data_IF_328997355935
#
_entry.id   IF_328997355935
#
_cell.length_a   1.000
_cell.length_b   1.000
_cell.length_c   1.000
_cell.angle_alpha   90.00
_cell.angle_beta   90.00
_cell.angle_gamma   90.00
#
_symmetry.space_group_name_H-M   'P 1'
#
loop_
_entity.id
_entity.type
_entity.pdbx_description
1 polymer ?
#
# COMPACT_ATOMS: atom_id res chain seq x y z
N UNK A 1 20.84 -11.47 19.09
CA UNK A 1 20.17 -12.10 17.35
C UNK A 1 20.70 -11.63 16.52
N UNK A 2 21.26 -11.97 15.88
CA UNK A 2 21.83 -11.17 14.10
C UNK A 2 20.61 -10.78 13.52
N UNK A 3 20.37 -9.41 13.28
CA UNK A 3 19.23 -8.90 12.64
C UNK A 3 19.27 -8.76 11.11
N UNK A 4 19.07 -9.73 9.84
CA UNK A 4 19.40 -9.84 8.73
C UNK A 4 19.77 -7.94 8.22
N UNK A 5 20.56 -7.99 7.26
CA UNK A 5 21.26 -6.56 7.07
C UNK A 5 20.01 -5.97 6.54
N UNK A 6 19.17 -6.65 5.20
CA UNK A 6 17.64 -6.27 4.66
C UNK A 6 16.96 -5.24 5.90
N UNK A 7 17.03 -5.85 7.19
CA UNK A 7 16.02 -5.23 8.11
C UNK A 7 16.37 -4.25 9.05
N UNK A 8 17.35 -4.02 8.93
CA UNK A 8 18.43 -2.62 9.73
C UNK A 8 17.61 -1.68 9.61
N UNK A 9 16.86 -1.08 10.53
CA UNK A 9 16.98 0.37 10.17
C UNK A 9 17.75 1.66 10.20
N UNK A 10 19.19 1.37 11.22
CA UNK A 10 19.93 2.37 10.62
C UNK A 10 20.44 2.43 9.87
N UNK A 11 20.71 4.00 10.21
CA UNK A 11 21.22 4.53 9.04
C UNK A 11 20.13 4.90 7.25
N UNK A 12 19.21 4.76 7.51
CA UNK A 12 17.55 4.72 6.81
C UNK A 12 17.38 5.90 7.76
N UNK A 13 16.44 6.68 6.44
CA UNK A 13 15.51 7.83 6.68
C UNK A 13 14.37 7.58 7.74
N UNK A 14 13.66 8.21 8.54
CA UNK A 14 12.68 7.97 9.50
C UNK A 14 12.05 8.26 9.25
N UNK A 15 10.91 7.19 10.03
CA UNK A 15 9.16 7.03 8.74
C UNK A 15 9.30 6.36 7.87
N UNK A 16 10.40 5.98 6.95
CA UNK A 16 10.11 4.67 5.92
C UNK A 16 9.10 3.71 5.85
N UNK A 17 8.23 3.11 5.39
CA UNK A 17 7.84 2.24 5.50
C UNK A 17 8.00 1.09 5.35
N UNK A 18 7.61 0.04 6.15
CA UNK A 18 8.21 -0.83 6.28
C UNK A 18 7.19 -2.35 6.19
N UNK A 19 7.11 -3.14 5.10
CA UNK A 19 6.29 -4.25 4.59
C UNK A 19 6.67 -5.21 3.91
N UNK A 20 5.79 -6.10 3.56
CA UNK A 20 5.77 -7.34 2.67
C UNK A 20 6.22 -6.43 1.20
N UNK A 21 6.64 -7.47 0.08
CA UNK A 21 6.63 -6.93 -1.21
C UNK A 21 6.00 -8.06 -1.50
N UNK A 22 4.92 -6.93 -2.42
CA UNK A 22 3.67 -8.65 -2.94
C UNK A 22 4.55 -8.67 -4.59
N UNK A 23 4.07 -9.80 -5.00
CA UNK A 23 4.41 -10.17 -6.12
C UNK A 23 3.14 -10.27 -7.19
N UNK A 24 2.03 -9.92 -6.71
CA UNK A 24 0.49 -10.28 -7.41
C UNK A 24 -0.41 -11.13 -6.58
N UNK A 25 -1.40 -11.83 -7.07
CA UNK A 25 -2.63 -12.35 -6.65
C UNK A 25 -2.82 -13.66 -7.21
N UNK A 26 -3.02 -14.38 -5.86
CA UNK A 26 -3.44 -16.22 -6.15
C UNK A 26 -4.37 -16.64 -7.11
N UNK A 27 -3.93 -17.30 -7.86
CA UNK A 27 -5.16 -17.38 -9.25
C UNK A 27 -5.75 -18.58 -8.76
N UNK A 28 -5.12 -19.80 -8.31
CA UNK A 28 -5.70 -20.89 -7.70
C UNK A 28 -4.88 -21.52 -6.24
N UNK A 29 -6.32 -22.39 -5.59
CA UNK A 29 -5.48 -23.29 -4.48
C UNK A 29 -4.45 -24.32 -4.68
N UNK A 30 -3.91 -24.86 -6.13
CA UNK A 30 -2.92 -25.12 -5.99
C UNK A 30 -1.79 -24.71 -6.28
N UNK A 31 -1.51 -23.23 -6.32
CA UNK A 31 -0.41 -21.98 -6.32
C UNK A 31 0.28 -21.87 -4.86
N UNK A 32 -1.75 -21.49 -4.40
CA UNK A 32 -1.30 -21.55 -2.54
C UNK A 32 -0.91 -22.64 -2.05
N UNK A 33 -0.90 -23.82 -1.68
CA UNK A 33 -0.41 -25.05 -1.56
C UNK A 33 1.31 -25.10 -1.67
N UNK A 34 1.84 -24.82 -3.05
CA UNK A 34 2.99 -24.32 -3.21
C UNK A 34 3.73 -23.53 -3.06
N UNK A 35 3.23 -22.26 -2.71
CA UNK A 35 3.79 -20.90 -2.30
C UNK A 35 3.76 -20.73 -0.85
N UNK A 36 5.26 -19.63 -0.69
CA UNK A 36 4.95 -18.97 0.66
C UNK A 36 4.09 -17.95 0.90
N UNK A 37 3.15 -19.15 2.79
CA UNK A 37 1.77 -18.00 2.70
C UNK A 37 2.06 -17.00 4.16
N UNK A 38 1.24 -15.85 4.39
CA UNK A 38 1.48 -16.21 5.54
C UNK A 38 -0.22 -16.25 6.01
N UNK A 39 -0.35 -17.21 7.08
CA UNK A 39 -1.66 -17.71 7.54
C UNK A 39 -2.66 -18.10 6.44
N UNK A 40 -3.95 -18.36 6.81
CA UNK A 40 -4.99 -18.48 6.29
C UNK A 40 -5.26 -17.49 4.92
N UNK A 41 -4.96 -18.41 3.54
CA UNK A 41 -5.04 -17.91 2.22
C UNK A 41 -5.61 -18.72 1.14
N UNK A 42 -6.65 -17.57 0.38
CA UNK A 42 -7.49 -17.76 -0.50
C UNK A 42 -7.33 -17.45 -1.89
N UNK A 43 -7.49 -17.92 -3.39
CA UNK A 43 -7.53 -17.44 -4.21
C UNK A 43 -7.93 -15.76 -4.22
N UNK A 44 -6.87 -14.97 -5.00
CA UNK A 44 -7.77 -13.74 -4.93
C UNK A 44 -7.04 -12.80 -4.07
N UNK A 45 -6.12 -13.50 -2.67
CA UNK A 45 -5.14 -12.34 -1.58
C UNK A 45 -4.00 -12.18 -2.20
N UNK A 46 -3.39 -11.69 -2.05
CA UNK A 46 -1.78 -10.93 -2.20
C UNK A 46 -1.32 -12.17 -1.97
N UNK A 47 -0.17 -12.44 -3.26
CA UNK A 47 0.96 -12.96 -3.09
C UNK A 47 1.78 -12.33 -2.59
N UNK A 48 2.43 -12.87 -1.24
CA UNK A 48 3.64 -11.75 -0.91
C UNK A 48 4.97 -12.41 -0.58
N UNK A 49 6.62 -12.04 -0.95
CA UNK A 49 7.17 -12.49 -1.44
C UNK A 49 8.13 -12.72 -0.50
N UNK A 50 8.79 -14.63 -0.34
CA UNK A 50 9.64 -14.51 0.70
C UNK A 50 10.77 -13.95 0.67
N UNK A 51 11.39 -13.41 1.51
CA UNK A 51 12.72 -12.91 0.93
C UNK A 51 13.72 -13.54 1.37
N UNK A 52 13.91 -14.54 2.68
CA UNK A 52 14.74 -15.17 3.27
C UNK A 52 15.16 -16.87 2.60
N UNK A 53 13.58 -17.32 2.02
CA UNK A 53 13.72 -18.33 1.17
C UNK A 53 13.58 -19.49 2.04
N UNK A 54 13.00 -19.44 3.30
CA UNK A 54 12.54 -20.81 4.13
C UNK A 54 10.83 -21.25 3.68
N UNK A 55 10.47 -20.47 3.41
CA UNK A 55 9.43 -21.41 2.66
C UNK A 55 8.17 -20.87 3.46
N UNK A 56 7.99 -19.72 3.57
CA UNK A 56 6.81 -19.22 5.07
C UNK A 56 7.12 -17.77 5.09
N UNK A 57 6.03 -16.99 5.13
CA UNK A 57 6.39 -15.55 5.51
C UNK A 57 5.47 -15.32 7.00
N UNK A 58 7.13 -14.49 6.92
CA UNK A 58 6.77 -14.09 8.76
C UNK A 58 7.02 -12.82 9.13
N UNK A 59 6.69 -12.10 9.98
CA UNK A 59 6.79 -10.68 9.97
C UNK A 59 8.20 -10.24 10.80
N UNK A 60 9.01 -11.13 10.97
CA UNK A 60 9.99 -10.88 11.25
C UNK A 60 11.22 -11.13 10.61
N UNK A 61 11.04 -11.14 9.53
CA UNK A 61 12.14 -11.83 8.82
C UNK A 61 12.02 -11.34 7.01
N UNK A 62 10.58 -11.18 6.83
CA UNK A 62 10.68 -11.11 5.25
C UNK A 62 9.81 -10.00 4.78
N UNK A 63 9.85 -8.81 6.36
CA UNK A 63 9.97 -7.66 5.76
C UNK A 63 10.91 -6.52 5.83
N UNK A 64 10.69 -5.47 4.47
CA UNK A 64 11.38 -4.85 3.75
C UNK A 64 11.19 -3.41 3.62
N UNK A 65 12.34 -2.38 3.83
CA UNK A 65 11.42 -1.46 3.07
C UNK A 65 10.88 -1.10 2.07
N UNK A 66 9.59 -0.53 1.54
CA UNK A 66 8.67 -0.52 0.78
C UNK A 66 8.34 0.30 0.27
N UNK A 67 8.52 1.77 0.66
CA UNK A 67 8.52 2.98 0.60
C UNK A 67 8.95 4.19 1.56
N UNK A 68 8.87 5.63 0.59
CA UNK A 68 9.67 6.52 1.42
C UNK A 68 8.58 6.72 2.64
N UNK A 69 8.85 7.58 3.74
CA UNK A 69 8.26 8.42 4.73
C UNK A 69 6.96 9.80 3.86
N UNK A 70 6.04 9.70 4.80
CA UNK A 70 4.87 10.41 4.64
C UNK A 70 5.29 11.81 4.31
N UNK A 71 6.71 12.51 4.95
CA UNK A 71 6.82 13.55 5.12
C UNK A 71 7.58 13.55 3.60
N UNK A 72 7.29 14.85 2.98
CA UNK A 72 7.93 15.16 1.51
C UNK A 72 9.37 15.10 2.15
N UNK A 73 10.17 14.82 1.30
CA UNK A 73 11.67 14.78 0.83
C UNK A 73 11.85 16.31 0.24
N UNK A 74 11.16 16.72 -0.81
CA UNK A 74 11.23 17.93 -1.40
C UNK A 74 9.75 18.58 -1.41
N UNK A 75 10.12 20.24 -1.25
CA UNK A 75 9.51 21.06 -1.35
C UNK A 75 9.41 22.07 -2.45
N UNK A 76 8.60 21.92 -2.83
CA UNK A 76 9.00 23.78 -3.87
C UNK A 76 7.78 24.54 -3.80
N UNK A 77 8.39 25.79 -4.25
CA UNK A 77 7.12 26.80 -4.75
C UNK A 77 8.06 27.69 -5.95
N UNK A 78 6.68 28.21 -6.50
CA UNK A 78 6.72 29.18 -7.63
C UNK A 78 5.92 30.23 -7.43
N UNK A 79 6.44 31.26 -7.47
CA UNK A 79 5.64 32.61 -7.05
C UNK A 79 5.98 33.74 -8.16
N UNK A 80 4.95 34.13 -9.33
CA UNK A 80 4.98 34.81 -10.18
C UNK A 80 4.04 35.77 -10.25
N UNK A 81 4.54 37.09 -10.28
CA UNK A 81 3.97 38.34 -10.17
C UNK A 81 3.90 39.29 -11.48
N UNK A 82 3.18 40.13 -11.92
CA UNK A 82 2.99 41.06 -13.51
C UNK A 82 1.91 41.93 -12.22
N UNK A 83 2.39 43.30 -13.52
CA UNK A 83 1.41 44.18 -12.92
C UNK A 83 1.35 44.95 -14.57
N UNK A 84 0.38 45.10 -15.26
CA UNK A 84 0.61 46.38 -16.23
C UNK A 84 -1.00 46.68 -16.58
N UNK A 85 -0.56 48.36 -16.11
CA UNK A 85 -1.53 49.30 -16.77
C UNK A 85 -2.85 48.84 -15.48
N UNK A 86 -2.17 48.90 -14.63
CA UNK A 86 -3.46 48.98 -13.06
C UNK A 86 -4.01 47.34 -13.00
N UNK A 87 -3.77 46.61 -13.80
CA UNK A 87 -3.88 45.23 -13.37
C UNK A 87 -2.78 44.62 -12.97
N UNK A 88 -3.45 43.67 -11.45
CA UNK A 88 -2.41 43.00 -11.08
C UNK A 88 -2.63 41.24 -11.35
N UNK A 89 -1.24 40.72 -11.47
CA UNK A 89 -1.30 39.28 -11.46
C UNK A 89 -0.51 38.87 -10.58
N UNK A 90 -1.00 37.90 -9.59
CA UNK A 90 -0.33 37.05 -8.59
C UNK A 90 -0.49 35.47 -9.00
N UNK A 91 0.22 34.83 -9.24
CA UNK A 91 0.32 33.27 -8.97
C UNK A 91 1.08 32.29 -8.59
N UNK A 92 0.19 31.99 -7.23
CA UNK A 92 1.31 30.87 -6.23
C UNK A 92 0.95 29.40 -6.63
N UNK A 93 2.06 29.01 -6.81
CA UNK A 93 2.35 27.14 -7.03
C UNK A 93 3.16 26.56 -5.92
N UNK A 94 2.77 25.71 -5.30
CA UNK A 94 3.62 25.26 -4.18
C UNK A 94 3.54 23.61 -4.72
N UNK A 95 4.12 22.55 -4.10
CA UNK A 95 4.06 21.20 -4.66
C UNK A 95 5.50 20.30 -3.66
N UNK A 96 4.86 18.97 -3.03
CA UNK A 96 5.50 18.16 -2.65
C UNK A 96 5.83 17.43 -3.51
N UNK A 97 7.17 16.67 -2.87
CA UNK A 97 7.51 15.13 -4.19
C UNK A 97 8.50 14.50 -2.94
N UNK A 98 8.81 13.26 -3.45
CA UNK A 98 9.57 12.52 -2.59
C UNK A 98 8.95 12.27 -1.52
N UNK A 99 7.56 11.31 -1.08
CA UNK A 99 6.97 10.97 -0.33
C UNK A 99 6.06 9.58 -0.74
N UNK A 100 5.43 9.04 0.46
CA UNK A 100 4.46 8.11 0.19
C UNK A 100 3.62 7.68 0.57
N UNK A 101 2.43 7.53 0.34
CA UNK A 101 1.09 7.34 1.45
C UNK A 101 0.53 5.90 0.96
N UNK A 102 0.48 5.63 2.22
CA UNK A 102 0.05 4.54 2.87
C UNK A 102 -1.77 4.52 2.48
N UNK A 103 -2.50 3.43 1.50
CA UNK A 103 -3.36 3.43 1.15
C UNK A 103 -4.71 3.26 2.18
N UNK A 104 -4.07 2.16 2.86
CA UNK A 104 -4.83 1.55 3.93
C UNK A 104 -5.50 2.55 5.03
N UNK A 105 -4.27 3.24 4.99
CA UNK A 105 -4.94 4.47 6.43
C UNK A 105 -5.81 5.62 5.72
N UNK A 106 -5.63 5.92 4.42
CA UNK A 106 -6.67 6.31 3.77
C UNK A 106 -8.27 6.31 3.69
N UNK A 107 -8.49 4.85 3.46
CA UNK A 107 -9.77 4.39 3.89
C UNK A 107 -10.28 3.58 4.80
N UNK A 108 -9.13 3.19 5.79
CA UNK A 108 -9.49 3.00 6.64
C UNK A 108 -10.29 3.79 8.32
N UNK A 109 -11.71 3.33 8.15
CA UNK A 109 -12.69 3.65 9.12
C UNK A 109 -11.92 3.51 10.55
N UNK A 110 -12.28 4.69 11.95
CA UNK A 110 -11.41 4.56 12.32
C UNK A 110 -11.61 3.94 13.93
N UNK A 111 -11.51 2.64 13.75
CA UNK A 111 -11.91 1.69 14.73
C UNK A 111 -11.33 -0.05 14.49
N UNK A 112 -10.35 -0.32 14.77
CA UNK A 112 -10.00 -1.62 15.33
C UNK A 112 -9.39 -2.42 14.35
N UNK A 113 -9.57 -1.81 12.62
CA UNK A 113 -9.38 -3.13 11.95
C UNK A 113 -8.87 -2.03 10.63
N UNK A 114 -7.43 -2.48 10.53
CA UNK A 114 -7.36 -1.74 9.54
C UNK A 114 -7.10 -2.37 8.23
N UNK A 115 -8.25 -2.91 7.99
CA UNK A 115 -8.42 -3.88 6.42
C UNK A 115 -9.46 -3.43 5.67
N UNK A 116 -9.88 -2.35 5.71
CA UNK A 116 -11.45 -1.49 5.06
C UNK A 116 -10.95 -1.29 3.64
N UNK A 117 -9.81 -1.82 2.73
CA UNK A 117 -10.40 -2.16 1.36
C UNK A 117 -11.17 -3.47 1.38
N UNK A 118 -11.20 -4.27 2.15
CA UNK A 118 -11.68 -5.96 1.90
C UNK A 118 -13.19 -6.07 2.07
N UNK A 119 -13.55 -4.16 2.80
CA UNK A 119 -14.58 -4.20 3.17
C UNK A 119 -15.74 -3.52 3.21
N UNK A 120 -16.03 -3.62 1.63
CA UNK A 120 -16.80 -2.26 1.04
C UNK A 120 -18.09 -1.96 1.52
N UNK A 121 -18.57 -2.95 2.66
CA UNK A 121 -20.29 -2.80 2.88
C UNK A 121 -20.46 -3.07 3.94
N UNK A 122 -19.37 -3.42 5.08
CA UNK A 122 -19.57 -3.55 6.59
C UNK A 122 -19.02 -2.48 7.08
N UNK A 123 -19.50 -2.42 8.80
CA UNK A 123 -19.65 -1.50 9.05
C UNK A 123 -18.95 0.09 8.78
N UNK A 124 -19.60 0.57 7.99
CA UNK A 124 -19.87 1.86 7.63
C UNK A 124 -19.12 2.23 6.34
N UNK A 125 -18.47 0.77 6.00
CA UNK A 125 -17.17 1.46 5.03
C UNK A 125 -18.05 1.84 4.03
N UNK A 126 -17.67 2.93 3.37
CA UNK A 126 -18.08 3.42 1.83
C UNK A 126 -16.22 3.29 0.91
N UNK A 127 -16.75 2.49 0.28
CA UNK A 127 -15.94 1.81 -0.69
C UNK A 127 -15.84 2.62 -1.77
N UNK A 128 -14.88 3.54 -2.59
CA UNK A 128 -14.85 4.08 -3.75
C UNK A 128 -16.01 2.29 -4.86
N UNK A 129 -16.24 3.01 -5.43
CA UNK A 129 -16.62 1.95 -6.84
C UNK A 129 -15.84 1.40 -7.48
N UNK A 130 -14.56 2.30 -8.09
CA UNK A 130 -13.78 1.40 -8.67
C UNK A 130 -13.19 0.01 -7.70
N UNK A 131 -13.21 0.24 -6.60
CA UNK A 131 -12.34 -0.52 -5.84
C UNK A 131 -13.19 -2.07 -5.83
N UNK A 132 -14.27 -1.92 -6.19
CA UNK A 132 -15.40 -2.97 -6.13
C UNK A 132 -15.37 -3.35 -7.34
N UNK A 133 -15.22 -2.55 -8.58
CA UNK A 133 -15.29 -3.00 -10.07
C UNK A 133 -13.70 -3.60 -10.41
N UNK A 134 -12.79 -2.84 -9.79
CA UNK A 134 -11.54 -3.98 -10.06
C UNK A 134 -11.21 -4.74 -9.48
N UNK A 135 -11.66 -5.28 -8.32
CA UNK A 135 -11.12 -6.10 -7.06
C UNK A 135 -11.47 -7.55 -8.34
N UNK A 136 -10.38 -8.59 -7.55
CA UNK A 136 -10.49 -9.38 -8.12
C UNK A 136 -11.86 -10.73 -7.72
N UNK A 137 -12.34 -11.35 -8.76
CA UNK A 137 -12.95 -11.96 -8.74
C UNK A 137 -13.03 -13.65 -9.38
N UNK A 138 -13.25 -14.65 -9.73
CA UNK A 138 -12.66 -15.70 -10.94
C UNK A 138 -13.67 -15.58 -11.95
N UNK A 139 -14.14 -14.53 -12.14
CA UNK A 139 -14.70 -14.10 -13.67
C UNK A 139 -13.75 -12.49 -14.24
N UNK A 140 -12.69 -12.20 -13.08
CA UNK A 140 -11.80 -11.00 -13.26
C UNK A 140 -10.42 -11.48 -12.84
N UNK A 141 -9.91 -12.09 -13.09
CA UNK A 141 -8.64 -12.88 -12.35
C UNK A 141 -7.38 -11.98 -13.01
N UNK A 142 -7.40 -11.42 -14.03
CA UNK A 142 -6.51 -9.89 -13.60
C UNK A 142 -6.94 -8.89 -13.46
N UNK A 143 -7.48 -9.00 -11.79
CA UNK A 143 -8.20 -7.17 -11.36
C UNK A 143 -6.80 -6.84 -11.18
N UNK A 144 -7.25 -5.64 -10.84
CA UNK A 144 -5.75 -4.22 -10.20
C UNK A 144 -6.17 -4.98 -8.85
N UNK A 145 -7.02 -5.21 -7.61
CA UNK A 145 -7.13 -5.33 -6.74
C UNK A 145 -7.89 -6.28 -6.23
N UNK A 146 -6.72 -6.84 -4.83
CA UNK A 146 -7.56 -8.58 -4.17
C UNK A 146 -8.53 -8.31 -4.11
N UNK A 147 -9.02 -9.89 -3.91
CA UNK A 147 -10.16 -9.87 -3.42
C UNK A 147 -11.14 -9.60 -2.46
N UNK A 148 -12.42 -8.44 -2.52
CA UNK A 148 -13.28 -7.77 -1.32
C UNK A 148 -13.66 -9.39 -0.32
N UNK A 149 -13.15 -9.07 0.99
CA UNK A 149 -13.79 -10.09 2.40
C UNK A 149 -14.47 -9.19 3.42
N UNK A 150 -14.80 -9.56 4.38
CA UNK A 150 -15.24 -9.10 5.35
C UNK A 150 -14.65 -9.40 6.17
N UNK A 151 -13.70 -10.26 6.33
CA UNK A 151 -13.03 -10.68 7.88
C UNK A 151 -11.80 -9.82 7.68
N UNK A 152 -10.95 -9.60 8.37
CA UNK A 152 -9.62 -8.32 8.63
C UNK A 152 -8.33 -9.16 8.54
N UNK A 153 -8.59 -10.32 8.56
CA UNK A 153 -7.25 -10.85 7.96
C UNK A 153 -7.25 -11.60 6.83
N UNK A 154 -8.26 -11.32 5.83
CA UNK A 154 -8.84 -11.62 4.50
C UNK A 154 -7.70 -10.72 3.98
N UNK A 155 -7.30 -11.37 2.82
CA UNK A 155 -5.96 -10.71 1.65
C UNK A 155 -4.93 -10.33 3.00
N UNK A 156 -4.36 -11.02 3.54
CA UNK A 156 -3.30 -10.44 4.14
C UNK A 156 -3.14 -9.80 4.84
N UNK A 157 -3.93 -9.22 5.23
CA UNK A 157 -4.37 -7.38 6.57
C UNK A 157 -3.37 -6.85 6.77
N UNK A 158 -2.13 -6.75 5.91
CA UNK A 158 -0.87 -6.69 6.16
C UNK A 158 -0.52 -5.33 5.25
N UNK A 159 0.34 -4.82 5.85
CA UNK A 159 1.31 -3.32 5.07
C UNK A 159 1.90 -4.50 4.32
N UNK A 160 1.99 -4.15 2.53
CA UNK A 160 2.30 -4.65 1.72
C UNK A 160 2.67 -3.40 0.22
N UNK A 161 3.42 -3.78 0.09
CA UNK A 161 3.64 -3.21 -1.14
C UNK A 161 2.68 -2.96 -2.57
N UNK A 162 1.70 -3.63 -2.06
CA UNK A 162 -0.19 -3.60 -3.43
C UNK A 162 -0.74 -2.50 -2.66
N UNK A 163 -0.34 -1.91 -1.41
CA UNK A 163 -1.36 -1.10 -0.50
C UNK A 163 -0.31 0.26 -0.74
N UNK A 164 0.89 0.27 -0.86
CA UNK A 164 1.71 1.66 -0.23
C UNK A 164 1.97 1.79 -1.93
N UNK A 165 2.40 3.39 -2.18
CA UNK A 165 2.87 3.79 -2.68
C UNK A 165 2.22 3.89 -4.17
N UNK A 166 1.59 5.08 -3.93
CA UNK A 166 1.17 5.77 -5.30
C UNK A 166 2.32 7.10 -4.80
N UNK A 167 3.59 6.96 -5.77
CA UNK A 167 3.79 8.49 -5.65
C UNK A 167 2.99 9.71 -6.08
N UNK A 168 2.97 10.29 -4.84
CA UNK A 168 2.16 11.28 -5.15
C UNK A 168 2.68 12.22 -5.08
N UNK A 169 2.29 12.69 -6.71
CA UNK A 169 2.61 13.93 -7.47
C UNK A 169 1.56 15.33 -7.33
N UNK A 170 1.73 16.02 -6.71
CA UNK A 170 0.55 17.04 -6.29
C UNK A 170 0.94 18.56 -6.92
#
# INVERSE_FOLDING_TARGET
PNVPNYMRSTGRPMGEYWGFVAEGLFQTEEEIAHSAVYGPTLPGDIKLKDINGDGKITYDQDRVPIGRSSTPEMMFGLNIGAEWKGIDFSMLWQGAALFDVNLCGMYANVGYDNTFYTKPFYCDGNTPYYLVENSWRPDNPDAEYPRLGIVSRDNGGKMSSWWEMVPTYV
#
